data_IF_522384290189
#
_entry.id   IF_522384290189
#
_cell.length_a   1.000
_cell.length_b   1.000
_cell.length_c   1.000
_cell.angle_alpha   90.00
_cell.angle_beta   90.00
_cell.angle_gamma   90.00
#
_symmetry.space_group_name_H-M   'P 1'
#
loop_
_entity.id
_entity.type
_entity.pdbx_description
1 polymer ?
#
# COMPACT_ATOMS: atom_id res chain seq x y z
N UNK A 1 -50.40 8.78 -36.85
CA UNK A 1 -48.90 8.89 -37.32
C UNK A 1 -47.97 9.42 -36.46
N UNK A 2 -47.01 8.87 -36.31
CA UNK A 2 -45.27 9.21 -35.86
C UNK A 2 -45.47 8.59 -34.29
N UNK A 3 -44.57 7.07 -34.17
CA UNK A 3 -43.90 6.97 -34.80
C UNK A 3 -43.27 6.52 -33.53
N UNK A 4 -43.69 4.66 -32.76
CA UNK A 4 -42.60 4.28 -31.67
C UNK A 4 -41.29 3.72 -32.57
N UNK A 5 -40.07 3.96 -32.28
CA UNK A 5 -38.65 3.20 -32.73
C UNK A 5 -38.79 2.19 -31.15
N UNK A 6 -39.30 1.12 -31.67
CA UNK A 6 -38.03 0.17 -30.68
C UNK A 6 -37.12 -0.05 -31.35
N UNK A 7 -36.22 0.56 -30.95
CA UNK A 7 -34.79 0.22 -31.14
C UNK A 7 -34.30 -0.63 -29.91
N UNK A 8 -34.01 -2.27 -30.47
CA UNK A 8 -34.01 -3.13 -29.65
C UNK A 8 -32.15 -2.95 -29.79
N UNK A 9 -31.84 -2.26 -28.77
CA UNK A 9 -30.79 -2.40 -28.14
C UNK A 9 -30.52 -3.54 -27.51
N UNK A 10 -30.09 -4.50 -27.74
CA UNK A 10 -29.59 -5.49 -27.44
C UNK A 10 -27.97 -5.54 -27.49
N UNK A 11 -27.80 -4.35 -26.66
CA UNK A 11 -26.38 -4.60 -26.01
C UNK A 11 -25.78 -5.47 -25.56
N UNK A 12 -25.37 -6.58 -26.61
CA UNK A 12 -24.86 -7.77 -25.59
C UNK A 12 -23.36 -6.96 -24.97
N UNK A 13 -24.02 -7.92 -23.66
CA UNK A 13 -22.89 -7.72 -22.36
C UNK A 13 -21.44 -7.56 -23.09
N UNK A 14 -20.50 -6.49 -22.95
CA UNK A 14 -18.91 -6.59 -23.33
C UNK A 14 -18.36 -7.93 -22.88
N UNK A 15 -17.61 -8.42 -23.56
CA UNK A 15 -16.64 -9.83 -23.08
C UNK A 15 -16.31 -9.02 -21.63
N UNK A 16 -16.41 -10.45 -20.92
CA UNK A 16 -15.37 -10.32 -19.81
C UNK A 16 -14.06 -10.92 -20.26
N UNK A 17 -13.02 -10.00 -19.22
CA UNK A 17 -11.85 -10.41 -19.36
C UNK A 17 -11.21 -11.77 -19.65
N UNK A 18 -11.69 -12.66 -19.59
CA UNK A 18 -11.64 -13.71 -19.70
C UNK A 18 -11.89 -14.79 -20.55
N UNK A 19 -13.18 -14.18 -21.55
CA UNK A 19 -13.43 -14.80 -22.68
C UNK A 19 -12.79 -13.72 -23.82
N UNK A 20 -12.48 -12.62 -23.63
CA UNK A 20 -11.32 -12.10 -24.55
C UNK A 20 -10.19 -12.52 -24.10
N UNK A 21 -9.70 -13.36 -22.91
CA UNK A 21 -8.16 -13.86 -22.82
C UNK A 21 -8.57 -15.43 -23.75
N UNK A 22 -9.36 -16.12 -23.88
CA UNK A 22 -10.28 -17.55 -24.13
C UNK A 22 -9.52 -16.87 -26.00
N UNK A 23 -10.59 -16.54 -26.63
CA UNK A 23 -10.38 -16.04 -28.21
C UNK A 23 -9.28 -15.55 -28.38
N UNK A 24 -8.29 -15.12 -27.65
CA UNK A 24 -7.01 -14.71 -27.99
C UNK A 24 -6.22 -16.21 -27.90
N UNK A 25 -6.61 -16.39 -27.32
CA UNK A 25 -5.41 -17.81 -27.38
C UNK A 25 -5.84 -18.56 -28.25
N UNK A 26 -7.28 -19.18 -28.58
CA UNK A 26 -7.75 -19.45 -29.88
C UNK A 26 -6.93 -19.20 -31.29
N UNK A 27 -6.64 -17.73 -31.14
CA UNK A 27 -6.39 -17.12 -31.79
C UNK A 27 -4.27 -17.42 -32.28
N UNK A 28 -3.80 -17.23 -31.08
CA UNK A 28 -2.76 -18.17 -31.14
C UNK A 28 -2.22 -19.36 -31.54
N UNK A 29 -3.23 -20.48 -31.34
CA UNK A 29 -3.27 -22.10 -31.35
C UNK A 29 -3.26 -22.04 -33.00
N UNK A 30 -4.31 -21.06 -33.72
CA UNK A 30 -4.49 -21.00 -34.76
C UNK A 30 -3.30 -20.91 -35.69
N UNK A 31 -2.06 -20.59 -35.27
CA UNK A 31 -1.06 -19.53 -35.40
C UNK A 31 -0.93 -18.28 -36.06
N UNK A 32 -2.72 -17.61 -35.85
CA UNK A 32 -2.58 -16.27 -36.44
C UNK A 32 -1.78 -14.97 -35.84
N UNK A 33 -1.96 -15.11 -34.77
CA UNK A 33 -0.67 -14.34 -33.43
C UNK A 33 0.42 -15.13 -32.55
N UNK A 34 1.23 -14.32 -32.69
CA UNK A 34 2.11 -14.76 -32.20
C UNK A 34 2.24 -14.47 -30.17
N UNK A 35 3.02 -14.96 -29.48
CA UNK A 35 2.59 -15.15 -28.29
C UNK A 35 3.85 -13.95 -27.26
N UNK A 36 4.35 -13.12 -28.32
CA UNK A 36 5.28 -12.18 -28.25
C UNK A 36 4.67 -11.02 -28.89
N UNK A 37 3.05 -10.54 -29.07
CA UNK A 37 2.76 -9.63 -29.30
C UNK A 37 1.78 -8.93 -27.92
N UNK A 38 2.55 -7.86 -28.12
CA UNK A 38 1.76 -7.02 -26.32
C UNK A 38 0.55 -7.03 -26.47
N UNK A 39 -0.41 -7.49 -27.53
CA UNK A 39 -1.95 -6.97 -27.09
C UNK A 39 -2.69 -8.44 -27.12
N UNK A 40 -1.60 -9.69 -27.07
CA UNK A 40 -1.99 -11.08 -26.27
C UNK A 40 -0.92 -10.82 -24.68
N UNK A 41 -0.25 -10.68 -24.64
CA UNK A 41 0.48 -10.33 -23.10
C UNK A 41 -0.57 -9.27 -22.44
N UNK A 42 -1.18 -8.40 -23.13
CA UNK A 42 -2.30 -7.52 -22.17
C UNK A 42 -3.29 -8.16 -21.85
N UNK A 43 -3.94 -9.13 -22.63
CA UNK A 43 -5.37 -9.68 -22.61
C UNK A 43 -5.10 -10.73 -21.66
N UNK A 44 -3.82 -11.65 -21.81
CA UNK A 44 -3.73 -12.38 -20.56
C UNK A 44 -3.49 -11.62 -19.01
N UNK A 45 -2.67 -11.15 -19.31
CA UNK A 45 -2.70 -9.83 -17.74
C UNK A 45 -3.61 -10.21 -17.21
N UNK A 46 -4.86 -8.82 -17.73
CA UNK A 46 -6.14 -8.51 -18.08
C UNK A 46 -6.74 -9.84 -17.11
N UNK A 47 -6.99 -10.67 -17.60
CA UNK A 47 -7.54 -11.97 -17.31
C UNK A 47 -7.19 -12.05 -16.09
N UNK A 48 -5.85 -12.20 -15.77
CA UNK A 48 -5.11 -12.86 -14.43
C UNK A 48 -5.25 -12.17 -13.32
N UNK A 49 -5.25 -10.75 -13.51
CA UNK A 49 -5.49 -10.05 -12.54
C UNK A 49 -7.21 -9.27 -12.16
N UNK A 50 -7.69 -10.18 -13.03
CA UNK A 50 -9.50 -10.21 -12.89
C UNK A 50 -9.70 -11.29 -11.48
N UNK A 51 -9.27 -12.44 -11.76
CA UNK A 51 -9.15 -14.00 -11.22
C UNK A 51 -8.35 -13.35 -9.42
N UNK A 52 -7.26 -12.63 -9.65
CA UNK A 52 -6.45 -12.51 -7.86
C UNK A 52 -7.16 -11.27 -7.21
N UNK A 53 -7.34 -11.96 -5.55
CA UNK A 53 -7.33 -11.03 -4.97
C UNK A 53 -6.78 -9.79 -4.61
N UNK A 54 -7.19 -8.61 -4.73
CA UNK A 54 -6.46 -7.85 -4.42
C UNK A 54 -6.01 -7.91 -3.02
N UNK A 55 -4.40 -7.63 -3.20
CA UNK A 55 -3.63 -7.57 -1.97
C UNK A 55 -4.27 -6.21 -0.89
N UNK A 56 -4.79 -6.57 0.26
CA UNK A 56 -5.36 -6.10 1.28
C UNK A 56 -4.39 -4.70 1.76
N UNK A 57 -5.25 -3.34 1.07
CA UNK A 57 -4.73 -2.21 1.27
C UNK A 57 -4.07 -1.91 2.64
N UNK A 58 -3.78 -2.88 3.36
CA UNK A 58 -2.69 -2.97 5.01
C UNK A 58 -1.55 -3.64 4.33
N UNK A 59 -1.43 -4.20 3.30
CA UNK A 59 -0.45 -5.17 3.13
C UNK A 59 0.15 -4.13 1.67
N UNK A 60 -0.23 -3.10 1.69
CA UNK A 60 0.61 -2.23 0.86
C UNK A 60 1.95 -1.46 1.62
N UNK A 61 2.81 -1.98 0.95
CA UNK A 61 4.59 -1.57 1.74
C UNK A 61 4.07 0.34 1.83
N UNK A 62 4.48 0.42 3.03
CA UNK A 62 4.41 2.39 3.96
C UNK A 62 5.38 2.49 3.42
N UNK A 63 5.20 3.31 2.11
CA UNK A 63 5.58 4.51 1.18
C UNK A 63 4.71 5.34 1.92
N UNK A 64 5.86 6.90 2.37
CA UNK A 64 5.06 7.75 3.33
C UNK A 64 4.06 8.13 2.59
N UNK A 65 2.74 8.29 3.12
CA UNK A 65 1.16 8.44 3.29
C UNK A 65 1.32 9.84 2.98
N UNK A 66 0.91 10.66 2.09
CA UNK A 66 0.63 12.06 2.44
C UNK A 66 -0.45 12.91 3.72
N UNK A 67 0.42 14.06 4.39
CA UNK A 67 0.10 14.13 6.03
C UNK A 67 -1.16 14.48 5.98
N UNK A 68 -2.25 14.57 5.37
CA UNK A 68 -3.95 14.71 4.73
C UNK A 68 -4.25 13.49 4.79
N UNK A 69 -3.37 12.55 4.08
CA UNK A 69 -3.96 10.80 4.39
C UNK A 69 -3.81 10.08 5.71
N UNK A 70 -2.68 10.57 6.57
CA UNK A 70 -2.51 10.23 7.88
C UNK A 70 -4.03 10.69 8.73
N UNK A 71 -4.91 9.78 9.04
CA UNK A 71 -5.42 10.11 10.02
C UNK A 71 -5.34 11.05 11.13
N UNK A 72 -5.92 12.21 11.95
CA UNK A 72 -5.83 12.91 13.00
C UNK A 72 -4.76 12.72 14.08
N UNK A 73 -5.05 11.11 14.81
CA UNK A 73 -4.72 10.25 15.63
C UNK A 73 -3.51 9.76 15.45
N UNK A 74 -3.39 9.17 14.54
CA UNK A 74 -1.85 8.77 14.05
C UNK A 74 -0.70 9.84 13.23
N UNK A 75 -0.96 11.06 13.68
CA UNK A 75 -0.19 12.41 13.47
C UNK A 75 0.67 12.42 14.75
N UNK A 76 2.13 12.94 14.80
CA UNK A 76 2.76 13.03 15.78
C UNK A 76 3.07 14.26 16.46
N UNK A 77 2.81 14.17 17.64
CA UNK A 77 2.14 15.64 18.30
C UNK A 77 3.67 16.63 17.96
N UNK A 78 3.49 17.46 18.46
CA UNK A 78 5.17 18.55 18.80
C UNK A 78 5.96 18.11 19.93
N UNK A 79 5.80 17.41 20.79
CA UNK A 79 6.66 17.16 21.70
C UNK A 79 7.43 15.58 21.33
N UNK A 80 6.55 14.68 20.49
CA UNK A 80 6.97 13.81 19.80
C UNK A 80 7.89 13.73 18.80
N UNK A 81 7.74 15.11 17.98
CA UNK A 81 8.56 15.43 16.76
C UNK A 81 9.52 15.96 17.24
N UNK A 82 9.79 17.08 18.40
CA UNK A 82 11.32 17.18 18.72
C UNK A 82 11.87 16.28 19.55
N UNK A 83 11.46 15.36 20.15
CA UNK A 83 12.25 13.84 20.45
C UNK A 83 12.66 13.00 19.32
N UNK A 84 12.05 13.21 18.34
CA UNK A 84 12.75 12.08 16.89
C UNK A 84 14.06 12.53 16.59
N UNK A 85 14.85 13.48 16.77
CA UNK A 85 16.22 13.93 16.41
C UNK A 85 17.04 13.47 17.82
N UNK A 86 16.07 13.27 19.01
CA UNK A 86 16.99 12.81 19.75
C UNK A 86 17.27 11.71 19.98
N UNK A 87 16.03 10.86 19.83
CA UNK A 87 16.04 9.10 19.35
C UNK A 87 17.02 8.91 18.25
N UNK A 88 17.08 9.17 17.22
CA UNK A 88 18.00 8.95 16.07
C UNK A 88 19.20 8.93 16.12
N UNK A 89 19.80 10.38 17.52
CA UNK A 89 21.10 10.56 17.50
C UNK A 89 21.35 9.08 18.20
N UNK A 90 20.42 9.44 19.22
CA UNK A 90 21.28 7.77 20.27
C UNK A 90 21.01 6.54 19.71
N UNK A 91 20.12 6.31 18.83
CA UNK A 91 20.08 5.24 17.99
C UNK A 91 21.52 4.57 17.05
N UNK A 92 22.07 6.02 16.36
CA UNK A 92 23.05 6.23 15.75
C UNK A 92 23.94 5.56 16.76
N UNK A 93 24.28 6.28 17.93
CA UNK A 93 25.74 6.53 18.37
C UNK A 93 25.58 4.63 19.17
N UNK A 94 24.39 4.14 19.00
CA UNK A 94 24.40 2.41 19.33
C UNK A 94 24.82 1.93 18.19
N UNK A 95 24.77 2.48 17.42
CA UNK A 95 25.27 1.69 15.62
C UNK A 95 24.07 1.26 14.83
N UNK A 96 22.41 1.45 15.20
CA UNK A 96 21.45 1.58 15.08
C UNK A 96 20.92 2.22 13.82
N UNK A 97 20.59 1.89 12.96
CA UNK A 97 19.70 2.80 11.62
C UNK A 97 18.43 2.17 11.47
N UNK A 98 17.66 3.26 12.25
CA UNK A 98 16.20 3.05 12.43
C UNK A 98 15.23 3.21 11.38
N UNK A 99 14.60 2.34 11.01
CA UNK A 99 13.44 2.64 10.22
C UNK A 99 12.74 3.71 10.52
N UNK A 100 11.50 4.38 9.89
CA UNK A 100 10.61 5.56 10.11
C UNK A 100 9.79 4.93 11.02
N UNK A 101 8.98 4.22 11.08
CA UNK A 101 8.13 3.82 11.91
C UNK A 101 8.40 3.14 13.18
N UNK A 102 9.57 2.46 13.15
CA UNK A 102 10.30 2.58 14.45
C UNK A 102 10.76 3.36 15.68
N UNK A 103 11.02 4.95 14.53
CA UNK A 103 11.39 6.02 15.30
C UNK A 103 10.16 6.76 15.92
N UNK A 104 8.70 6.42 15.03
CA UNK A 104 7.83 6.89 15.29
C UNK A 104 6.96 6.35 16.61
N UNK A 105 7.13 4.71 16.73
CA UNK A 105 6.86 3.99 17.73
C UNK A 105 7.44 4.85 19.03
N UNK A 106 8.97 4.68 19.07
CA UNK A 106 9.85 4.63 20.16
C UNK A 106 8.93 6.65 20.44
N UNK A 107 9.10 7.33 20.02
CA UNK A 107 8.50 8.67 20.03
C UNK A 107 7.43 8.61 20.94
N UNK A 108 6.17 7.56 20.31
CA UNK A 108 5.51 7.61 21.29
C UNK A 108 5.35 6.79 22.71
N UNK A 109 6.41 6.32 23.26
CA UNK A 109 6.44 5.54 24.16
C UNK A 109 6.73 4.21 24.05
N UNK A 110 6.47 3.67 22.99
CA UNK A 110 6.73 2.10 22.65
C UNK A 110 7.86 1.69 23.08
N UNK A 111 8.05 0.19 23.23
CA UNK A 111 9.48 -0.29 23.02
C UNK A 111 10.06 -0.93 22.12
N UNK A 112 11.29 -0.66 21.31
CA UNK A 112 11.28 -1.49 20.05
C UNK A 112 12.44 -2.47 20.48
N UNK A 113 12.87 -3.74 19.90
CA UNK A 113 14.15 -4.46 20.44
C UNK A 113 15.01 -4.24 19.35
N UNK A 114 16.21 -4.14 19.21
CA UNK A 114 17.04 -4.23 18.30
C UNK A 114 18.26 -5.46 18.78
N UNK A 115 18.15 -6.52 18.04
CA UNK A 115 19.58 -7.40 18.35
C UNK A 115 19.53 -7.78 19.79
N UNK A 116 18.27 -7.97 20.56
CA UNK A 116 18.32 -8.72 21.72
C UNK A 116 18.21 -7.27 23.00
N UNK A 117 18.16 -6.15 22.49
CA UNK A 117 18.72 -5.01 23.51
C UNK A 117 17.17 -3.74 23.18
N UNK A 118 16.05 -3.89 24.34
CA UNK A 118 14.76 -2.98 24.36
C UNK A 118 15.85 -1.31 24.34
N UNK A 119 14.69 -0.69 23.56
CA UNK A 119 14.78 0.64 23.86
C UNK A 119 13.47 1.34 23.91
N UNK A 120 13.56 2.10 24.79
CA UNK A 120 12.25 3.01 25.35
C UNK A 120 12.94 4.45 26.01
N UNK A 121 11.81 4.89 25.07
CA UNK A 121 12.11 6.44 25.84
C UNK A 121 10.72 7.05 26.42
N UNK A 122 10.95 7.81 27.28
CA UNK A 122 9.98 8.60 27.93
C UNK A 122 8.98 9.56 27.30
N UNK A 123 7.54 9.44 26.83
CA UNK A 123 7.00 10.36 26.17
C UNK A 123 7.18 11.56 27.54
N UNK A 124 6.55 12.69 26.34
CA UNK A 124 7.17 14.07 26.83
C UNK A 124 6.05 14.57 27.67
N UNK A 125 4.94 13.92 27.51
CA UNK A 125 3.72 14.06 28.75
C UNK A 125 4.11 13.64 30.39
N UNK A 126 5.59 12.89 30.42
CA UNK A 126 5.70 12.72 32.16
C UNK A 126 7.57 13.99 32.32
N UNK A 127 6.92 14.65 32.83
CA UNK A 127 7.91 15.45 33.88
C UNK A 127 8.04 14.73 34.72
N UNK A 128 9.20 14.04 35.31
CA UNK A 128 9.11 13.49 36.65
C UNK A 128 10.21 14.04 37.17
N UNK A 129 10.69 15.48 37.38
CA UNK A 129 11.61 16.02 38.30
C UNK A 129 10.71 16.41 39.67
N UNK A 130 10.08 15.63 40.45
CA UNK A 130 10.15 15.58 41.79
C UNK A 130 11.49 14.39 42.18
N UNK A 131 12.39 15.10 42.31
CA UNK A 131 13.57 14.44 43.50
C UNK A 131 13.68 15.27 44.58
N UNK A 132 12.42 14.57 45.55
CA UNK A 132 12.89 15.46 47.47
C UNK A 132 14.44 15.39 47.58
#
# INVERSE_FOLDING_TARGET
NCGKLTGGDTSLPAPTPSEHAAAVLNLVDDGVIEWNDQEVVRALRSALKHGLRRPNRQQRNGSPLKPHEIAPSARLTRSERMQITRIRVDLAQNGIRPQRWEIETLARGATVNYGGKGFTYPVADEWPEFVV
#
